data_IF_196841703038
#
_entry.id   IF_196841703038
#
_cell.length_a   1.000
_cell.length_b   1.000
_cell.length_c   1.000
_cell.angle_alpha   90.00
_cell.angle_beta   90.00
_cell.angle_gamma   90.00
#
_symmetry.space_group_name_H-M   'P 1'
#
loop_
_entity.id
_entity.type
_entity.pdbx_description
1 polymer ?
#
# COMPACT_ATOMS: atom_id res chain seq x y z
N UNK A 1 42.59 -9.86 47.85
CA UNK A 1 43.16 -9.08 46.89
C UNK A 1 41.47 -9.35 46.42
N UNK A 2 41.53 -7.81 45.00
CA UNK A 2 40.50 -7.78 44.35
C UNK A 2 38.71 -7.91 45.06
N UNK A 3 38.83 -6.90 45.60
CA UNK A 3 37.34 -6.16 46.01
C UNK A 3 37.15 -4.62 45.87
N UNK A 4 37.96 -3.75 45.49
CA UNK A 4 37.88 -2.40 46.13
C UNK A 4 38.45 -1.42 44.60
N UNK A 5 39.36 -2.29 43.50
CA UNK A 5 39.38 -1.72 42.28
C UNK A 5 38.72 -1.75 41.25
N UNK A 6 37.35 -2.44 41.66
CA UNK A 6 35.79 -2.49 40.63
C UNK A 6 35.06 -1.46 40.78
N UNK A 7 35.05 -0.90 41.89
CA UNK A 7 33.92 -0.11 42.25
C UNK A 7 34.57 1.59 41.85
N UNK A 8 35.45 2.06 41.77
CA UNK A 8 36.78 3.03 41.22
C UNK A 8 36.26 2.88 39.76
N UNK A 9 36.62 1.65 39.21
CA UNK A 9 35.97 1.69 37.35
C UNK A 9 34.86 2.09 37.15
N UNK A 10 33.82 1.92 37.60
CA UNK A 10 32.32 2.04 37.26
C UNK A 10 31.87 3.60 37.64
N UNK A 11 32.75 3.90 38.87
CA UNK A 11 32.49 5.51 38.88
C UNK A 11 33.28 5.95 38.20
N UNK A 12 34.33 5.73 37.78
CA UNK A 12 34.82 6.53 36.53
C UNK A 12 34.28 6.72 35.16
N UNK A 13 33.79 5.21 34.74
CA UNK A 13 32.53 5.44 33.63
C UNK A 13 31.35 5.71 33.33
N UNK A 14 30.80 5.99 34.96
CA UNK A 14 30.25 7.04 34.70
C UNK A 14 30.07 8.50 35.24
N UNK A 15 30.73 8.96 35.45
CA UNK A 15 31.09 10.50 35.23
C UNK A 15 31.71 10.28 34.03
N UNK A 16 32.41 9.67 33.03
CA UNK A 16 33.13 9.93 31.18
C UNK A 16 31.25 10.03 30.81
N UNK A 17 30.29 8.61 31.37
CA UNK A 17 28.71 8.80 30.64
C UNK A 17 28.03 10.33 30.79
N UNK A 18 27.71 10.59 32.10
CA UNK A 18 27.54 11.73 32.56
C UNK A 18 28.27 13.22 31.75
N UNK A 19 29.37 13.09 31.89
CA UNK A 19 30.40 14.34 30.64
C UNK A 19 30.09 14.20 29.37
N UNK A 20 29.91 12.92 28.81
CA UNK A 20 29.73 12.96 27.37
C UNK A 20 28.46 13.33 27.03
N UNK A 21 27.68 12.86 28.29
CA UNK A 21 25.79 13.70 28.25
C UNK A 21 25.75 15.08 28.28
N UNK A 22 26.75 15.50 29.07
CA UNK A 22 26.99 17.10 29.53
C UNK A 22 27.47 17.64 28.03
N UNK A 23 28.87 17.16 27.60
CA UNK A 23 29.25 18.09 26.85
C UNK A 23 28.12 17.77 25.13
N UNK A 24 27.26 17.09 25.30
CA UNK A 24 26.61 16.69 23.74
C UNK A 24 25.51 17.63 24.35
N UNK A 25 24.71 17.98 25.28
CA UNK A 25 23.96 19.29 25.94
C UNK A 25 24.14 20.41 25.36
N UNK A 26 25.61 20.74 25.84
CA UNK A 26 26.36 21.67 25.71
C UNK A 26 26.94 22.34 23.72
N UNK A 27 26.42 21.51 23.29
CA UNK A 27 26.63 21.90 21.51
C UNK A 27 24.72 22.95 21.39
N UNK A 28 24.74 23.80 22.33
CA UNK A 28 23.57 24.48 21.70
C UNK A 28 24.12 25.62 20.77
N UNK A 29 23.92 25.22 19.56
CA UNK A 29 24.27 26.65 18.29
C UNK A 29 23.97 27.90 18.51
N UNK A 30 25.33 28.22 17.91
CA UNK A 30 24.91 30.05 18.24
C UNK A 30 23.75 30.63 17.79
N UNK A 31 23.28 30.97 18.37
CA UNK A 31 21.44 31.77 18.01
C UNK A 31 21.84 32.87 17.17
N UNK A 32 21.93 32.62 15.87
CA UNK A 32 21.27 33.15 14.84
C UNK A 32 20.02 33.50 15.58
N UNK A 33 19.19 34.53 14.77
CA UNK A 33 17.51 35.27 15.42
C UNK A 33 16.96 34.32 14.63
N UNK A 34 16.46 33.19 15.13
CA UNK A 34 15.47 32.02 14.21
C UNK A 34 14.12 32.59 14.23
N UNK A 35 13.39 33.16 12.94
CA UNK A 35 12.46 33.37 12.15
C UNK A 35 12.02 31.90 12.66
N UNK A 36 10.62 31.57 13.33
CA UNK A 36 10.54 30.74 13.23
C UNK A 36 9.88 29.83 11.69
N UNK A 37 11.03 29.15 11.26
CA UNK A 37 11.12 28.62 9.78
C UNK A 37 9.76 27.47 10.16
N UNK A 38 8.95 27.94 9.35
CA UNK A 38 7.79 26.80 9.14
C UNK A 38 8.54 25.26 8.89
N UNK A 39 7.82 24.63 10.31
CA UNK A 39 8.65 22.98 10.60
C UNK A 39 8.22 22.07 9.08
N UNK A 40 9.10 22.43 8.34
CA UNK A 40 8.66 21.79 7.23
C UNK A 40 8.77 19.85 7.00
N UNK A 41 9.47 19.51 8.10
CA UNK A 41 9.88 17.88 8.59
C UNK A 41 8.19 17.77 8.91
N UNK A 42 7.47 17.76 9.80
CA UNK A 42 6.64 17.62 10.29
C UNK A 42 5.36 17.73 9.51
N UNK A 43 5.31 19.02 8.64
CA UNK A 43 4.56 18.79 7.94
C UNK A 43 4.16 17.44 6.75
N UNK A 44 5.46 17.50 6.15
CA UNK A 44 6.21 16.55 4.88
C UNK A 44 6.05 15.03 5.44
N UNK A 45 6.16 14.59 6.85
CA UNK A 45 6.26 13.85 7.89
C UNK A 45 4.57 13.58 7.48
N UNK A 46 3.51 14.50 7.50
CA UNK A 46 2.32 13.99 8.22
C UNK A 46 1.41 14.00 6.78
N UNK A 47 2.02 14.07 5.87
CA UNK A 47 1.27 13.89 4.59
C UNK A 47 2.26 12.35 4.02
N UNK A 48 3.17 12.22 4.54
CA UNK A 48 3.69 10.91 4.02
C UNK A 48 2.89 9.59 5.14
N UNK A 49 2.75 9.88 6.14
CA UNK A 49 2.13 8.83 7.34
C UNK A 49 0.73 8.96 6.92
N UNK A 50 -0.37 10.06 5.79
CA UNK A 50 -1.28 9.85 5.85
C UNK A 50 -1.56 8.94 4.29
N UNK A 51 -0.41 9.42 3.62
CA UNK A 51 -0.09 8.53 2.22
C UNK A 51 -0.31 6.95 2.82
N UNK A 52 0.69 6.69 3.58
CA UNK A 52 1.16 5.41 3.94
C UNK A 52 -0.29 4.81 3.97
N UNK A 53 -1.08 4.90 4.98
CA UNK A 53 -1.58 4.81 5.57
C UNK A 53 -3.18 4.19 4.32
N UNK A 54 -3.52 5.00 3.76
CA UNK A 54 -5.03 5.02 2.63
C UNK A 54 -3.81 4.07 1.50
N UNK A 55 -2.44 4.38 0.87
CA UNK A 55 -1.97 3.35 0.13
C UNK A 55 -1.72 1.91 0.71
N UNK A 56 -1.84 1.83 1.71
CA UNK A 56 -1.86 0.28 2.60
C UNK A 56 -3.06 -0.49 2.07
N UNK A 57 -4.07 0.52 2.44
CA UNK A 57 -5.51 0.02 2.45
C UNK A 57 -5.54 0.09 0.79
N UNK A 58 -5.00 0.90 -0.26
CA UNK A 58 -5.33 0.60 -1.56
C UNK A 58 -4.62 -0.50 -2.27
N UNK A 59 -3.76 -0.89 -1.57
CA UNK A 59 -3.01 -2.31 -2.44
C UNK A 59 -3.91 -3.58 -1.71
N UNK A 60 -4.77 -3.63 -0.38
CA UNK A 60 -5.37 -5.04 0.00
C UNK A 60 -6.69 -4.69 -0.58
N UNK A 61 -7.43 -3.85 -0.86
CA UNK A 61 -8.84 -3.38 -1.17
C UNK A 61 -8.76 -3.88 -2.58
N UNK A 62 -7.88 -3.25 -3.82
CA UNK A 62 -7.56 -3.64 -5.12
C UNK A 62 -7.18 -5.20 -4.98
N UNK A 63 -6.11 -5.67 -4.18
CA UNK A 63 -5.79 -7.01 -4.40
C UNK A 63 -6.84 -8.06 -4.44
N UNK A 64 -7.38 -7.43 -3.24
CA UNK A 64 -8.70 -8.41 -2.90
C UNK A 64 -9.61 -8.81 -4.14
N UNK A 65 -9.55 -7.31 -4.43
CA UNK A 65 -10.77 -7.40 -6.22
C UNK A 65 -9.73 -7.35 -7.00
N UNK A 66 -9.23 -8.31 -7.58
CA UNK A 66 -8.39 -8.50 -8.45
C UNK A 66 -7.61 -7.45 -9.45
N UNK A 67 -6.89 -6.68 -8.95
CA UNK A 67 -6.68 -5.44 -9.50
C UNK A 67 -7.37 -4.52 -9.75
N UNK A 68 -8.60 -4.25 -9.42
CA UNK A 68 -9.40 -3.12 -9.28
C UNK A 68 -9.60 -2.50 -8.65
N UNK A 69 -9.83 -0.89 -8.54
CA UNK A 69 -10.38 -0.56 -7.35
C UNK A 69 -12.42 -0.39 -7.67
N UNK A 70 -12.31 -0.34 -8.99
CA UNK A 70 -13.68 -0.14 -9.63
C UNK A 70 -13.64 -1.32 -10.68
N UNK A 71 -14.07 -2.39 -10.36
CA UNK A 71 -14.15 -3.75 -10.99
C UNK A 71 -15.57 -3.25 -12.18
N UNK A 72 -15.00 -3.90 -13.61
CA UNK A 72 -15.58 -3.54 -14.34
C UNK A 72 -16.90 -4.65 -14.76
N UNK A 73 -17.72 -4.64 -15.02
CA UNK A 73 -18.72 -5.37 -16.05
C UNK A 73 -17.96 -6.81 -16.68
N UNK A 74 -18.54 -8.07 -16.64
CA UNK A 74 -19.59 -8.10 -15.68
C UNK A 74 -18.32 -8.37 -14.49
N UNK A 75 -18.96 -8.49 -12.98
CA UNK A 75 -18.29 -8.46 -11.78
C UNK A 75 -19.18 -9.95 -10.63
N UNK A 76 -18.73 -10.47 -10.03
CA UNK A 76 -19.44 -10.86 -9.19
C UNK A 76 -19.43 -10.21 -7.28
N UNK A 77 -20.85 -9.80 -7.10
CA UNK A 77 -20.79 -9.48 -5.99
C UNK A 77 -20.41 -10.29 -4.96
N UNK A 78 -19.44 -9.57 -3.85
CA UNK A 78 -19.06 -11.02 -2.94
C UNK A 78 -19.26 -10.07 -1.76
N UNK A 79 -19.78 -10.04 -0.41
CA UNK A 79 -19.99 -9.38 0.70
C UNK A 79 -20.01 -7.84 0.23
N UNK A 80 -19.21 -7.00 0.72
CA UNK A 80 -18.78 -5.87 0.46
C UNK A 80 -18.02 -5.06 -0.87
N UNK A 81 -17.41 -6.31 -1.51
CA UNK A 81 -16.60 -5.60 -2.59
C UNK A 81 -17.15 -6.36 -3.87
N UNK A 82 -16.81 -6.13 -5.11
CA UNK A 82 -16.62 -6.64 -6.39
C UNK A 82 -15.67 -7.21 -6.88
N UNK A 83 -15.62 -8.90 -7.47
CA UNK A 83 -14.70 -9.30 -7.50
C UNK A 83 -14.48 -9.57 -9.07
N UNK A 84 -13.71 -9.57 -10.42
CA UNK A 84 -13.75 -9.39 -11.53
C UNK A 84 -13.98 -11.04 -11.95
N UNK A 85 -14.45 -11.03 -13.44
CA UNK A 85 -14.33 -12.21 -14.14
C UNK A 85 -13.24 -12.01 -14.80
N UNK A 86 -11.56 -12.71 -14.42
CA UNK A 86 -10.53 -13.49 -15.39
C UNK A 86 -10.99 -13.86 -16.16
N UNK A 87 -11.72 -15.10 -15.83
CA UNK A 87 -11.98 -16.18 -17.23
C UNK A 87 -13.88 -15.94 -17.49
N UNK A 88 -14.20 -15.76 -18.55
CA UNK A 88 -15.72 -15.61 -18.65
C UNK A 88 -15.75 -15.85 -20.31
N UNK A 89 -16.87 -17.08 -20.71
CA UNK A 89 -16.83 -17.53 -22.32
C UNK A 89 -15.71 -17.59 -22.79
N UNK A 90 -15.07 -18.28 -22.25
CA UNK A 90 -13.67 -19.13 -23.17
C UNK A 90 -12.66 -17.74 -23.62
N UNK A 91 -12.95 -16.48 -22.10
CA UNK A 91 -12.02 -15.35 -23.17
C UNK A 91 -11.29 -15.00 -21.94
N UNK A 92 -9.85 -14.95 -21.93
CA UNK A 92 -9.31 -14.10 -20.71
C UNK A 92 -9.74 -12.44 -20.54
N UNK A 93 -9.56 -12.05 -19.20
CA UNK A 93 -9.87 -10.63 -18.91
C UNK A 93 -9.50 -10.50 -17.58
N UNK A 94 -8.30 -10.18 -18.13
CA UNK A 94 -7.06 -9.76 -17.05
C UNK A 94 -6.72 -8.32 -16.53
N UNK A 95 -6.62 -7.22 -16.04
CA UNK A 95 -6.39 -6.16 -16.13
C UNK A 95 -4.53 -6.17 -16.61
N UNK A 96 -4.21 -5.23 -17.44
CA UNK A 96 -2.45 -5.00 -17.72
C UNK A 96 -1.65 -4.39 -16.10
N UNK A 97 -0.32 -4.55 -15.92
CA UNK A 97 -0.05 -3.80 -14.48
C UNK A 97 -0.19 -2.36 -14.51
N UNK A 98 -0.54 -1.87 -15.76
CA UNK A 98 -0.49 -0.26 -15.60
C UNK A 98 -1.97 0.04 -15.61
N UNK A 99 -2.85 -1.18 -15.91
CA UNK A 99 -4.49 -0.42 -15.41
C UNK A 99 -4.56 -0.63 -13.66
N UNK A 100 -3.62 -1.53 -13.15
CA UNK A 100 -3.76 -1.79 -11.89
C UNK A 100 -3.21 -0.58 -11.03
N UNK A 101 -2.27 -0.41 -11.44
CA UNK A 101 -1.27 1.16 -11.02
C UNK A 101 -2.78 2.67 -11.07
N UNK A 102 -3.36 2.41 -12.39
CA UNK A 102 -4.23 3.58 -12.62
C UNK A 102 -5.37 3.17 -11.19
N UNK A 103 -5.67 2.00 -11.09
CA UNK A 103 -6.93 1.71 -9.79
C UNK A 103 -5.87 2.36 -8.62
N UNK A 104 -4.69 1.72 -8.38
CA UNK A 104 -3.92 2.62 -7.19
C UNK A 104 -4.50 3.67 -6.93
N UNK A 105 -4.07 4.54 -8.10
CA UNK A 105 -4.01 5.96 -8.35
C UNK A 105 -5.25 6.59 -7.68
N UNK A 106 -6.09 5.86 -8.54
CA UNK A 106 -7.91 6.54 -8.30
C UNK A 106 -8.11 6.06 -6.70
N UNK A 107 -7.93 5.20 -5.97
CA UNK A 107 -8.13 4.37 -4.95
C UNK A 107 -7.48 6.08 -3.97
N UNK A 108 -5.82 6.10 -4.07
CA UNK A 108 -5.75 7.06 -3.37
C UNK A 108 -6.31 8.70 -3.21
N UNK A 109 -6.40 9.02 -4.80
CA UNK A 109 -6.86 9.92 -4.78
C UNK A 109 -8.38 10.18 -4.42
N UNK A 110 -9.56 9.50 -4.65
CA UNK A 110 -10.94 10.03 -3.85
C UNK A 110 -10.79 9.58 -2.58
N UNK A 111 -9.67 9.18 -1.64
CA UNK A 111 -9.51 9.30 0.08
C UNK A 111 -8.71 10.36 0.33
N UNK A 112 -7.72 10.99 -0.45
CA UNK A 112 -6.61 11.30 0.38
C UNK A 112 -7.30 12.59 1.14
N UNK A 113 -8.42 13.49 0.47
CA UNK A 113 -8.48 14.65 0.82
C UNK A 113 -9.67 14.49 1.68
N UNK A 114 -10.43 13.59 1.87
CA UNK A 114 -11.21 13.57 3.15
C UNK A 114 -10.74 12.80 4.63
N UNK A 115 -9.89 11.59 4.21
CA UNK A 115 -9.79 10.17 5.12
C UNK A 115 -8.87 11.24 5.99
N UNK A 116 -8.23 11.73 5.69
CA UNK A 116 -6.57 12.17 6.47
C UNK A 116 -6.05 13.58 6.27
N UNK A 117 -6.17 14.27 4.74
CA UNK A 117 -5.84 15.78 4.86
C UNK A 117 -6.19 16.31 5.56
N UNK A 118 -8.09 16.01 5.28
CA UNK A 118 -8.98 17.10 5.71
C UNK A 118 -8.42 18.75 5.74
N UNK A 119 -8.51 18.74 4.56
CA UNK A 119 -8.14 20.34 4.16
C UNK A 119 -6.96 21.07 5.57
N UNK A 120 -5.90 20.00 5.66
CA UNK A 120 -4.95 20.67 7.09
C UNK A 120 -5.59 21.61 7.92
N UNK A 121 -7.00 21.44 8.51
CA UNK A 121 -7.60 21.69 9.24
C UNK A 121 -7.06 21.77 10.98
N UNK A 122 -5.80 20.93 11.33
CA UNK A 122 -5.45 21.01 12.10
C UNK A 122 -3.90 21.92 12.21
N UNK A 123 -3.65 21.61 11.21
CA UNK A 123 -2.37 23.01 11.53
C UNK A 123 -2.77 24.23 10.70
N UNK A 124 -3.88 24.78 10.58
CA UNK A 124 -4.58 25.48 10.44
C UNK A 124 -5.12 26.58 11.74
N UNK A 125 -5.81 25.59 12.88
CA UNK A 125 -5.93 26.13 13.81
C UNK A 125 -4.04 25.94 15.08
N UNK A 126 -3.58 25.54 14.33
CA UNK A 126 -1.73 25.68 14.68
C UNK A 126 -1.01 27.39 14.42
N UNK A 127 -2.06 28.10 13.51
CA UNK A 127 -1.59 29.60 12.71
C UNK A 127 -0.87 29.44 11.34
N UNK A 128 -1.17 28.35 10.72
CA UNK A 128 -0.53 28.18 9.41
C UNK A 128 -1.94 28.33 8.47
N UNK A 129 -1.15 29.35 6.87
CA UNK A 129 -2.39 29.74 6.02
C UNK A 129 -1.41 28.52 5.11
N UNK A 130 -2.64 27.86 4.18
CA UNK A 130 -1.99 26.91 3.67
C UNK A 130 -2.75 27.15 2.31
N UNK A 131 -2.14 26.92 1.36
CA UNK A 131 -2.58 27.07 -0.51
C UNK A 131 -1.72 25.71 -1.14
N UNK A 132 -3.02 25.26 -2.03
CA UNK A 132 -2.53 24.07 -2.74
C UNK A 132 -3.13 22.88 -1.45
N UNK A 133 -4.10 23.08 -0.80
CA UNK A 133 -4.43 21.92 0.22
C UNK A 133 -5.58 20.91 -0.25
N UNK A 134 -6.27 21.19 -1.69
CA UNK A 134 -7.26 20.45 -1.84
C UNK A 134 -6.74 19.87 -3.49
N UNK A 135 -6.17 18.44 -3.72
CA UNK A 135 -6.21 17.57 -4.71
C UNK A 135 -7.37 17.91 -5.20
N UNK A 136 -7.77 18.23 -6.72
CA UNK A 136 -8.52 18.20 -7.78
C UNK A 136 -8.39 17.02 -9.08
N UNK A 137 -7.08 16.65 -9.35
CA UNK A 137 -6.85 16.71 -10.67
C UNK A 137 -6.06 14.77 -10.13
N UNK A 138 -6.77 14.05 -10.24
CA UNK A 138 -6.04 12.40 -10.39
C UNK A 138 -4.62 12.32 -10.96
N UNK A 139 -4.43 13.27 -12.38
CA UNK A 139 -3.09 12.94 -12.62
C UNK A 139 -1.82 13.65 -11.72
N UNK A 140 -2.42 14.14 -10.81
CA UNK A 140 -1.08 14.58 -9.58
C UNK A 140 -0.42 13.11 -8.97
N UNK A 141 -1.73 12.32 -8.85
CA UNK A 141 -1.02 11.25 -8.34
C UNK A 141 -0.60 9.82 -9.36
N UNK A 142 0.84 8.98 -9.01
CA UNK A 142 0.89 8.12 -9.79
C UNK A 142 1.22 6.69 -8.77
N UNK A 143 0.98 5.63 -9.35
CA UNK A 143 0.86 4.17 -7.81
C UNK A 143 2.48 3.48 -9.17
N UNK A 144 3.06 2.78 -8.75
CA UNK A 144 3.90 1.87 -9.80
C UNK A 144 4.24 0.58 -8.88
N UNK A 145 4.16 -0.06 -9.29
CA UNK A 145 4.13 -1.78 -8.65
C UNK A 145 5.59 -2.24 -8.85
N UNK A 146 6.27 -2.25 -7.55
CA UNK A 146 7.75 -2.59 -7.87
C UNK A 146 7.51 -3.78 -7.44
N UNK A 147 8.47 -4.96 -7.45
CA UNK A 147 9.06 -6.36 -6.80
C UNK A 147 9.07 -6.29 -5.26
N UNK A 148 8.16 -6.28 -4.51
CA UNK A 148 8.18 -6.09 -2.59
C UNK A 148 7.49 -4.96 -2.21
N UNK A 149 6.67 -3.73 -3.07
CA UNK A 149 6.14 -2.79 -2.79
C UNK A 149 5.69 -2.00 -4.55
N UNK A 150 4.83 -1.36 -3.27
CA UNK A 150 3.76 -0.12 -4.52
C UNK A 150 4.49 0.91 -3.93
N UNK A 151 4.89 1.70 -5.11
CA UNK A 151 5.02 3.00 -4.41
C UNK A 151 4.13 4.08 -5.33
N UNK A 152 4.04 5.10 -4.34
CA UNK A 152 2.99 6.07 -4.67
C UNK A 152 3.92 7.22 -4.35
N UNK A 153 3.04 8.21 -5.64
CA UNK A 153 4.00 9.15 -5.54
C UNK A 153 2.97 10.53 -5.94
N UNK A 154 2.52 11.58 -5.13
CA UNK A 154 1.97 13.08 -5.29
C UNK A 154 2.63 14.44 -5.87
N UNK A 155 2.17 14.50 -6.92
CA UNK A 155 3.15 15.48 -7.17
C UNK A 155 2.26 17.09 -7.34
N UNK A 156 2.05 17.02 -6.07
CA UNK A 156 0.79 18.49 -5.68
C UNK A 156 1.83 19.61 -4.82
N UNK A 157 1.82 21.05 -5.21
CA UNK A 157 2.83 21.59 -4.24
C UNK A 157 1.87 22.75 -3.59
N UNK A 158 2.24 21.88 -2.24
CA UNK A 158 1.17 22.86 -1.29
C UNK A 158 2.46 23.38 -0.42
N UNK A 159 1.91 24.78 -0.19
CA UNK A 159 2.30 26.06 0.12
C UNK A 159 1.80 26.05 1.90
N UNK A 160 2.59 26.20 2.75
CA UNK A 160 2.85 26.66 4.01
C UNK A 160 3.44 28.24 4.61
N UNK A 161 2.40 28.72 4.95
CA UNK A 161 2.72 30.07 5.78
C UNK A 161 2.83 30.22 6.88
N UNK A 162 3.85 30.91 8.01
CA UNK A 162 3.33 31.13 9.17
C UNK A 162 4.27 32.19 9.52
N UNK A 163 3.69 33.11 10.15
CA UNK A 163 4.66 34.74 10.18
C UNK A 163 5.04 34.89 9.14
N UNK A 164 6.18 35.12 8.82
CA UNK A 164 6.93 35.72 7.86
C UNK A 164 8.23 34.62 7.13
N UNK A 165 7.32 33.36 7.57
CA UNK A 165 8.34 32.03 7.47
C UNK A 165 6.96 31.47 5.98
N UNK A 166 7.38 31.15 4.50
CA UNK A 166 6.89 30.48 3.81
C UNK A 166 7.54 29.18 3.49
N UNK A 167 6.81 28.04 3.17
CA UNK A 167 7.80 27.30 2.32
C UNK A 167 6.62 26.57 1.71
N UNK A 168 7.43 25.73 0.08
CA UNK A 168 6.37 25.21 -0.81
C UNK A 168 7.04 23.39 -0.58
N UNK A 169 6.21 22.45 -0.15
CA UNK A 169 6.28 20.74 -0.25
C UNK A 169 5.45 20.95 -1.60
N UNK A 170 7.09 20.68 -2.72
CA UNK A 170 6.54 19.97 -4.50
C UNK A 170 5.88 18.72 -4.39
N UNK A 171 6.45 17.82 -3.67
CA UNK A 171 5.86 16.26 -3.63
C UNK A 171 6.11 15.45 -2.80
N UNK A 172 5.49 14.75 -2.66
CA UNK A 172 5.71 13.85 -1.70
C UNK A 172 5.48 12.11 -2.07
N UNK A 173 6.50 11.01 -1.33
CA UNK A 173 6.20 10.13 -2.14
C UNK A 173 6.61 9.22 -1.01
N UNK A 174 6.01 7.63 -1.00
CA UNK A 174 5.31 6.61 0.16
C UNK A 174 5.67 5.23 -0.63
N UNK A 175 5.82 4.47 0.07
CA UNK A 175 6.56 2.74 -0.54
C UNK A 175 5.64 2.45 0.50
N UNK A 176 4.72 1.13 -0.05
CA UNK A 176 4.42 0.51 0.91
C UNK A 176 4.73 -1.30 0.56
N UNK A 177 5.24 -1.57 1.45
CA UNK A 177 6.60 -2.68 1.62
C UNK A 177 4.82 -3.81 1.20
N UNK A 178 4.00 -4.03 0.53
CA UNK A 178 3.22 -5.18 0.00
C UNK A 178 4.06 -5.43 -1.45
N UNK A 179 3.69 -6.85 -1.18
CA UNK A 179 4.15 -7.31 -2.61
C UNK A 179 2.51 -7.57 -3.62
N UNK A 180 1.86 -6.65 -4.24
CA UNK A 180 1.24 -6.79 -5.18
C UNK A 180 1.20 -7.55 -6.41
N UNK A 181 2.32 -7.39 -6.96
CA UNK A 181 2.95 -7.94 -8.05
C UNK A 181 3.13 -9.69 -8.29
N UNK A 182 3.67 -9.64 -7.21
CA UNK A 182 3.82 -11.13 -7.18
C UNK A 182 2.25 -12.20 -7.27
N UNK A 183 0.91 -11.63 -6.33
CA UNK A 183 0.00 -12.86 -6.83
C UNK A 183 -0.52 -11.89 -8.28
N UNK A 184 -0.57 -11.03 -8.83
CA UNK A 184 -0.91 -10.54 -10.09
C UNK A 184 0.09 -11.51 -11.28
N UNK A 185 1.36 -11.73 -11.43
CA UNK A 185 1.75 -12.56 -11.56
C UNK A 185 1.35 -13.77 -12.16
N UNK A 186 0.82 -14.16 -10.42
CA UNK A 186 1.06 -15.87 -10.88
C UNK A 186 -0.75 -15.91 -11.34
N UNK A 187 -2.13 -15.46 -10.98
CA UNK A 187 -3.01 -15.66 -11.34
C UNK A 187 -2.69 -15.35 -12.82
N UNK A 188 -1.78 -14.56 -13.48
CA UNK A 188 -2.01 -14.76 -15.37
C UNK A 188 -1.10 -16.00 -15.12
N UNK A 189 -0.56 -16.78 -14.40
CA UNK A 189 -0.03 -17.77 -14.76
C UNK A 189 -1.68 -19.06 -14.62
N UNK A 190 -2.03 -18.65 -14.33
CA UNK A 190 -3.32 -19.56 -13.50
C UNK A 190 -4.34 -19.63 -14.73
N UNK A 191 -4.57 -17.86 -15.29
CA UNK A 191 -5.39 -17.80 -15.81
C UNK A 191 -4.41 -18.18 -17.76
N UNK A 192 -3.64 -18.22 -18.17
CA UNK A 192 -2.88 -18.86 -19.15
C UNK A 192 -3.01 -20.77 -19.47
N UNK A 193 -2.99 -21.28 -18.00
CA UNK A 193 -3.46 -22.56 -17.84
C UNK A 193 -4.41 -22.91 -18.21
N UNK A 194 -5.85 -22.13 -17.56
CA UNK A 194 -6.86 -21.95 -17.86
C UNK A 194 -7.63 -22.28 -19.20
N UNK A 195 -6.49 -20.84 -20.21
CA UNK A 195 -6.88 -21.01 -21.58
C UNK A 195 -6.96 -22.04 -22.41
N UNK A 196 -5.51 -23.01 -22.17
CA UNK A 196 -5.29 -24.31 -22.46
C UNK A 196 -6.58 -25.01 -22.38
N UNK A 197 -6.91 -24.91 -20.97
CA UNK A 197 -8.22 -26.07 -20.89
C UNK A 197 -9.33 -25.53 -20.25
N UNK A 198 -10.29 -25.23 -21.36
CA UNK A 198 -11.14 -24.11 -20.85
C UNK A 198 -12.38 -24.29 -20.03
N UNK A 199 -12.56 -25.75 -20.00
CA UNK A 199 -13.42 -26.41 -18.99
C UNK A 199 -13.16 -26.86 -17.84
N UNK A 200 -12.19 -26.60 -17.46
CA UNK A 200 -11.01 -27.81 -16.75
C UNK A 200 -10.67 -26.64 -15.56
N UNK A 201 -10.68 -26.88 -14.24
CA UNK A 201 -10.22 -26.18 -13.32
C UNK A 201 -8.87 -26.73 -13.21
N UNK A 202 -7.72 -25.89 -13.40
CA UNK A 202 -6.32 -25.78 -13.38
C UNK A 202 -6.08 -26.15 -11.86
N UNK A 203 -6.68 -27.20 -10.88
CA UNK A 203 -6.16 -27.54 -9.71
C UNK A 203 -4.48 -27.69 -9.80
N UNK A 204 -4.14 -28.95 -10.63
CA UNK A 204 -2.97 -29.44 -10.20
C UNK A 204 -1.75 -28.37 -10.64
N UNK A 205 -1.79 -27.31 -11.82
CA UNK A 205 -1.05 -26.15 -11.91
C UNK A 205 -1.09 -24.98 -10.51
N UNK A 206 -2.28 -24.92 -10.10
CA UNK A 206 -2.50 -24.24 -8.98
C UNK A 206 -1.55 -24.68 -7.41
N UNK A 207 -1.87 -26.25 -7.42
CA UNK A 207 -1.03 -26.41 -6.48
C UNK A 207 0.24 -26.83 -6.53
N UNK A 208 0.50 -26.73 -7.60
CA UNK A 208 2.38 -26.53 -8.04
C UNK A 208 2.66 -25.13 -7.53
N UNK A 209 1.95 -24.25 -8.22
CA UNK A 209 2.36 -23.00 -8.12
C UNK A 209 2.61 -22.07 -6.55
N UNK A 210 1.44 -22.81 -5.47
CA UNK A 210 1.07 -22.30 -4.34
C UNK A 210 2.57 -22.94 -3.90
N UNK A 211 2.83 -24.31 -3.99
CA UNK A 211 3.86 -24.76 -3.54
C UNK A 211 5.65 -24.01 -3.56
N UNK A 212 5.42 -23.75 -4.78
CA UNK A 212 7.00 -23.32 -5.38
C UNK A 212 6.97 -21.48 -5.10
N UNK A 213 6.15 -21.12 -4.31
CA UNK A 213 6.03 -19.53 -4.63
C UNK A 213 5.51 -19.28 -3.13
N UNK A 214 5.33 -20.14 -2.53
CA UNK A 214 5.29 -20.28 -0.91
C UNK A 214 3.65 -19.06 -0.29
N UNK A 215 2.13 -19.97 -0.89
CA UNK A 215 1.58 -19.10 -0.84
C UNK A 215 0.32 -20.35 -0.63
N UNK A 216 -1.02 -19.68 -0.02
CA UNK A 216 -1.95 -21.00 0.16
C UNK A 216 -2.98 -20.15 -0.86
N UNK A 217 -3.86 -21.07 -0.70
CA UNK A 217 -5.17 -20.64 -1.65
C UNK A 217 -6.69 -21.55 -1.81
N UNK A 218 -7.39 -20.51 -1.86
CA UNK A 218 -9.40 -20.92 -1.52
C UNK A 218 -9.55 -20.68 -2.55
N UNK A 219 -10.62 -21.90 -2.91
CA UNK A 219 -11.90 -21.98 -3.98
C UNK A 219 -13.03 -22.19 -3.71
N UNK A 220 -13.89 -21.26 -4.18
CA UNK A 220 -15.53 -21.62 -3.52
C UNK A 220 -16.15 -21.44 -4.88
N UNK A 221 -17.12 -22.22 -4.53
CA UNK A 221 -18.01 -22.77 -5.96
C UNK A 221 -19.49 -21.73 -5.64
N UNK A 222 -19.70 -20.64 -6.24
CA UNK A 222 -21.42 -20.51 -6.49
C UNK A 222 -21.73 -20.58 -7.57
N UNK A 223 -23.13 -21.20 -7.05
CA UNK A 223 -24.06 -22.18 -8.24
C UNK A 223 -23.06 -23.31 -8.67
N UNK A 224 -23.47 -23.11 -10.07
CA UNK A 224 -23.15 -24.54 -11.03
C UNK A 224 -21.51 -24.12 -12.08
N UNK A 225 -21.37 -23.56 -12.14
CA UNK A 225 -20.48 -22.39 -13.37
C UNK A 225 -19.44 -21.24 -12.57
N UNK A 226 -19.68 -20.67 -11.53
CA UNK A 226 -18.97 -19.71 -11.31
C UNK A 226 -17.64 -20.45 -10.17
N UNK A 227 -16.23 -19.64 -10.36
CA UNK A 227 -15.71 -20.22 -9.21
C UNK A 227 -14.98 -19.29 -8.89
N UNK A 228 -14.84 -18.66 -7.25
CA UNK A 228 -13.77 -17.59 -6.67
C UNK A 228 -12.16 -18.27 -6.39
N UNK A 229 -11.69 -17.63 -7.16
CA UNK A 229 -10.39 -18.01 -6.92
C UNK A 229 -9.72 -17.32 -5.91
N UNK A 230 -9.02 -17.75 -5.05
CA UNK A 230 -8.54 -16.68 -3.76
C UNK A 230 -6.71 -16.61 -3.42
N UNK A 231 -5.84 -16.36 -4.07
CA UNK A 231 -4.63 -16.27 -3.86
C UNK A 231 -4.06 -15.91 -2.26
N UNK A 232 -3.52 -16.47 -1.26
CA UNK A 232 -3.37 -16.11 0.32
C UNK A 232 -2.13 -15.85 0.47
N UNK A 233 -1.06 -14.81 0.75
CA UNK A 233 0.05 -14.67 0.77
C UNK A 233 0.07 -14.08 2.40
N UNK A 234 0.90 -14.91 3.15
CA UNK A 234 1.40 -14.40 4.46
C UNK A 234 2.52 -13.24 4.52
N UNK A 235 1.91 -12.03 5.35
CA UNK A 235 2.50 -11.12 5.14
C UNK A 235 2.90 -10.35 7.10
N UNK A 236 4.52 -11.03 7.42
CA UNK A 236 4.58 -10.64 8.42
C UNK A 236 4.10 -9.60 9.29
N UNK A 237 3.50 -9.71 10.45
CA UNK A 237 3.26 -8.69 11.28
C UNK A 237 1.72 -7.95 10.88
N UNK A 238 1.39 -8.57 9.96
CA UNK A 238 0.06 -7.74 9.42
C UNK A 238 -1.00 -8.67 8.52
N UNK A 239 -2.34 -8.20 8.28
CA UNK A 239 -2.72 -9.37 7.35
C UNK A 239 -2.54 -10.00 6.19
N UNK A 240 -2.65 -11.39 6.17
CA UNK A 240 -2.56 -11.66 4.79
C UNK A 240 -2.86 -10.73 3.33
N UNK A 241 -2.05 -10.67 2.42
CA UNK A 241 -2.47 -10.44 1.16
C UNK A 241 -3.48 -10.88 0.13
N UNK A 242 -4.54 -10.97 -0.25
CA UNK A 242 -5.37 -12.16 -0.63
C UNK A 242 -5.78 -11.16 -2.10
N UNK A 243 -5.05 -12.04 -3.15
CA UNK A 243 -5.91 -11.89 -4.58
C UNK A 243 -7.09 -12.20 -5.20
N UNK A 244 -8.03 -11.94 -5.29
CA UNK A 244 -9.12 -12.46 -5.84
C UNK A 244 -9.98 -11.96 -7.17
N UNK A 245 -10.13 -13.36 -7.61
CA UNK A 245 -11.05 -13.13 -9.28
C UNK A 245 -11.57 -14.25 -9.48
N UNK A 246 -12.98 -14.26 -10.25
CA UNK A 246 -13.42 -15.01 -10.70
C UNK A 246 -12.91 -15.73 -12.52
N UNK A 247 -13.83 -17.09 -12.14
CA UNK A 247 -13.31 -17.83 -13.23
C UNK A 247 -14.92 -18.30 -13.74
N UNK A 248 -15.50 -18.34 -14.75
CA UNK A 248 -16.84 -19.17 -14.90
C UNK A 248 -16.63 -20.26 -16.42
N UNK A 249 -16.86 -21.47 -15.98
CA UNK A 249 -17.08 -22.83 -16.54
C UNK A 249 -18.03 -23.12 -18.14
N UNK A 250 -17.84 -23.28 -18.55
CA UNK A 250 -19.30 -24.39 -18.74
C UNK A 250 -19.14 -25.70 -18.95
N UNK A 251 -19.83 -26.04 -17.71
CA UNK A 251 -19.94 -27.70 -17.15
C UNK A 251 -21.48 -28.46 -17.96
N UNK A 252 -22.37 -27.38 -18.34
CA UNK A 252 -22.92 -28.22 -18.93
C UNK A 252 -22.82 -29.60 -19.27
N UNK A 253 -21.55 -29.86 -20.39
CA UNK A 253 -21.96 -31.72 -19.99
C UNK A 253 -21.94 -32.53 -19.31
N UNK A 254 -21.74 -32.49 -18.28
CA UNK A 254 -21.22 -32.70 -16.94
C UNK A 254 -22.97 -33.03 -16.33
N UNK A 255 -23.44 -32.34 -16.49
CA UNK A 255 -24.87 -32.15 -16.31
C UNK A 255 -25.52 -33.30 -16.71
N UNK A 256 -25.19 -34.02 -17.61
CA UNK A 256 -26.49 -35.21 -18.43
C UNK A 256 -25.60 -36.44 -18.24
N UNK A 257 -24.32 -37.14 -17.73
CA UNK A 257 -23.60 -38.00 -17.00
C UNK A 257 -24.44 -38.59 -16.17
#
# INVERSE_FOLDING_TARGET
>A
MQKRAQITIFLVIAIIMIGTLFLLSYSQDTIDAIRPSADTTGIKGFVQSCMSQIGEWAVYDTSLQGGYYTPPEPNFPYFYVAIPYYWNNQAASIPSQGEIEQELAAYLFDNINHTCLNDFNDFRKLGYRIYGARLSDPSEISAVMRDGSVLFTLRHPISFEKGNSKTTLDSFQVSIPLDMKKPYDLSNAVIAEQSRYPNEMPLSSLAALAAANNFTFEITYFGEDDVLYSLIFDVPHKEPLVYGFMARYDWSELRYG
#
